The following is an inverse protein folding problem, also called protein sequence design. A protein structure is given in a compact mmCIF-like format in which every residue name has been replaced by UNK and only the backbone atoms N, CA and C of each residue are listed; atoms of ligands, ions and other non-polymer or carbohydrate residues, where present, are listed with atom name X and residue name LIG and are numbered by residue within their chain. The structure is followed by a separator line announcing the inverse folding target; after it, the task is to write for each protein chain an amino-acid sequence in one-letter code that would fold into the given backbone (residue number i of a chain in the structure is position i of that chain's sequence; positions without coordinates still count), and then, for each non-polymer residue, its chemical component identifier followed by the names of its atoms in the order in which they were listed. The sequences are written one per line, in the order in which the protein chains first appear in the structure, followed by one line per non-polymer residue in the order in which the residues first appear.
data_IF_884580231874
#
_entry.id   IF_884580231874
#
_cell.length_a   1.000
_cell.length_b   1.000
_cell.length_c   1.000
_cell.angle_alpha   90.00
_cell.angle_beta   90.00
_cell.angle_gamma   90.00
#
_symmetry.space_group_name_H-M   'P 1'
#
loop_
_entity.id
_entity.type
_entity.pdbx_description
1 polymer ?
#
# COMPACT_ATOMS: atom_id res chain seq x y z
N UNK A 1 -2.24 -2.89 -18.00
CA UNK A 1 -2.36 -2.22 -17.35
C UNK A 1 -0.92 -1.43 -17.38
N UNK A 2 -0.71 0.02 -17.33
CA UNK A 2 0.18 0.73 -17.21
C UNK A 2 1.13 0.30 -15.18
N UNK A 3 2.17 -0.41 -15.26
CA UNK A 3 2.84 -0.39 -14.07
C UNK A 3 3.59 1.29 -13.73
N UNK A 4 3.00 1.78 -12.92
CA UNK A 4 3.66 2.86 -12.29
C UNK A 4 4.84 2.27 -10.66
N UNK A 5 5.71 3.61 -10.86
CA UNK A 5 6.64 3.32 -9.55
C UNK A 5 6.03 3.65 -8.26
N UNK A 6 5.49 3.72 -7.63
CA UNK A 6 4.71 4.50 -6.50
C UNK A 6 5.78 4.38 -4.57
N UNK A 7 5.35 5.39 -4.00
CA UNK A 7 6.11 4.92 -2.61
C UNK A 7 5.21 4.36 -1.83
N UNK A 8 5.34 3.49 -1.34
CA UNK A 8 4.46 3.29 -0.18
C UNK A 8 4.26 3.48 1.41
N UNK A 9 4.24 3.53 2.58
CA UNK A 9 4.67 3.38 3.44
C UNK A 9 3.07 2.96 4.39
N UNK A 10 3.69 2.12 4.71
CA UNK A 10 2.83 1.71 6.24
C UNK A 10 2.49 2.44 7.62
N UNK A 11 1.55 2.86 8.35
CA UNK A 11 1.18 3.73 8.96
C UNK A 11 1.05 3.31 10.53
N UNK A 12 0.54 1.42 10.57
CA UNK A 12 0.24 0.87 11.57
C UNK A 12 1.08 1.40 12.77
N UNK A 13 2.79 1.68 12.42
CA UNK A 13 3.44 2.05 13.49
C UNK A 13 3.95 3.52 13.56
N UNK A 14 3.12 4.53 13.05
CA UNK A 14 3.00 6.01 13.10
C UNK A 14 3.81 6.56 11.79
N UNK A 15 5.15 6.71 12.21
CA UNK A 15 6.02 7.39 11.61
C UNK A 15 6.89 6.49 10.85
N UNK A 16 6.99 5.50 11.80
CA UNK A 16 8.03 4.14 11.73
C UNK A 16 7.72 3.00 10.91
N UNK A 17 6.83 2.87 10.49
CA UNK A 17 6.26 1.72 9.78
C UNK A 17 7.09 1.37 8.59
N UNK A 18 6.90 0.32 7.93
CA UNK A 18 7.73 -0.28 6.77
C UNK A 18 7.53 0.27 5.70
N UNK A 19 8.82 1.42 4.79
CA UNK A 19 8.26 2.15 3.79
C UNK A 19 8.86 1.41 2.51
N UNK A 20 8.31 1.32 1.20
CA UNK A 20 8.90 0.75 -0.23
C UNK A 20 8.48 1.57 -1.35
N UNK A 21 9.10 1.32 -2.02
CA UNK A 21 9.16 1.85 -3.33
C UNK A 21 9.58 0.76 -4.40
N UNK A 22 8.51 1.01 -5.50
CA UNK A 22 8.41 -0.37 -7.03
C UNK A 22 6.95 0.45 -7.54
N UNK A 23 7.16 -0.86 -8.33
CA UNK A 23 6.26 -0.82 -9.58
C UNK A 23 4.96 -1.49 -9.10
N UNK A 24 3.95 -0.88 -9.27
CA UNK A 24 2.50 -1.27 -8.40
C UNK A 24 1.26 -1.70 -9.57
N UNK A 25 0.71 -2.17 -9.80
CA UNK A 25 -0.76 -2.37 -10.50
C UNK A 25 -1.88 -1.80 -9.75
N UNK A 26 -2.51 -0.89 -10.61
CA UNK A 26 -3.77 -0.81 -10.43
C UNK A 26 -5.04 -1.50 -10.64
N UNK A 27 -5.96 -1.93 -9.89
CA UNK A 27 -7.44 -1.92 -10.56
C UNK A 27 -8.31 -1.66 -11.82
N UNK A 28 -8.72 -2.10 -12.26
CA UNK A 28 -9.91 -1.34 -13.34
C UNK A 28 -10.30 0.12 -12.75
N UNK A 29 -10.59 0.13 -11.52
CA UNK A 29 -11.17 1.13 -11.21
C UNK A 29 -9.86 2.10 -10.53
N UNK A 30 -8.86 1.72 -10.85
CA UNK A 30 -7.68 2.67 -9.90
C UNK A 30 -8.10 2.40 -8.32
N UNK A 31 -8.79 2.39 -7.51
CA UNK A 31 -9.00 2.26 -6.50
C UNK A 31 -8.59 1.18 -5.52
N UNK A 32 -7.88 0.07 -6.17
CA UNK A 32 -6.61 -0.70 -5.15
C UNK A 32 -5.62 -0.82 -5.80
N UNK A 33 -4.72 -0.80 -5.52
CA UNK A 33 -3.13 -0.98 -5.33
C UNK A 33 -2.65 -2.25 -5.05
N UNK A 34 -2.14 -2.81 -5.97
CA UNK A 34 -1.27 -4.48 -6.09
C UNK A 34 0.38 -4.20 -5.98
N UNK A 35 0.85 -4.54 -4.97
CA UNK A 35 2.44 -4.45 -4.77
C UNK A 35 2.66 -5.57 -3.71
N UNK A 36 3.63 -6.74 -4.04
CA UNK A 36 4.62 -7.03 -2.65
C UNK A 36 3.84 -8.02 -2.33
N UNK A 37 2.51 -8.66 -2.93
CA UNK A 37 1.42 -9.90 -2.59
C UNK A 37 0.64 -9.18 -1.56
N UNK A 38 0.13 -7.76 -1.66
CA UNK A 38 -0.70 -7.18 -1.01
C UNK A 38 -1.52 -6.40 -1.84
N UNK A 39 -2.88 -6.45 -1.38
CA UNK A 39 -3.96 -5.25 -1.97
C UNK A 39 -4.36 -4.26 -1.12
N UNK A 40 -4.33 -2.81 -1.69
CA UNK A 40 -4.18 -1.35 -0.66
C UNK A 40 -5.10 -1.08 -1.29
N UNK A 41 -6.62 -0.88 -0.82
CA UNK A 41 -7.92 -0.50 -1.27
C UNK A 41 -8.03 0.68 -0.75
N UNK A 42 -8.25 1.65 -1.54
CA UNK A 42 -8.55 3.50 -1.38
C UNK A 42 -9.38 3.95 -0.40
N UNK A 43 -9.03 4.15 0.75
CA UNK A 43 -9.90 5.04 1.93
C UNK A 43 -11.20 5.90 1.24
N UNK A 44 -12.36 5.36 1.51
CA UNK A 44 -13.49 6.31 0.90
C UNK A 44 -13.46 8.20 1.56
N UNK A 45 -13.06 8.04 3.32
CA UNK A 45 -12.76 9.26 3.88
C UNK A 45 -11.11 9.15 4.17
N UNK A 46 -10.69 10.47 4.24
CA UNK A 46 -9.63 10.72 4.80
C UNK A 46 -9.56 9.33 6.13
N UNK A 47 -8.19 8.54 6.24
CA UNK A 47 -7.84 8.10 6.97
C UNK A 47 -7.30 8.71 8.10
N UNK A 48 -6.62 8.62 9.23
CA UNK A 48 -6.19 9.25 10.39
C UNK A 48 -4.94 9.30 10.40
N UNK A 49 -3.71 8.56 9.26
CA UNK A 49 -2.31 8.50 8.96
C UNK A 49 -2.57 8.16 7.47
N UNK A 50 -3.35 7.54 6.76
CA UNK A 50 -3.06 6.53 5.75
C UNK A 50 -4.11 7.46 4.86
N UNK A 51 -3.79 6.72 3.50
CA UNK A 51 -5.27 7.10 2.26
C UNK A 51 -5.61 6.10 1.61
N UNK A 52 -4.75 4.86 1.96
CA UNK A 52 -5.40 3.06 1.38
C UNK A 52 -5.45 2.83 3.04
N UNK A 53 -5.73 1.15 2.67
CA UNK A 53 -5.75 0.06 3.32
C UNK A 53 -5.57 -0.96 3.20
N UNK A 54 -4.65 -1.56 3.73
CA UNK A 54 -4.54 -3.26 3.49
C UNK A 54 -5.70 -4.24 3.45
N UNK A 55 -6.46 -4.80 2.59
CA UNK A 55 -7.82 -5.89 2.53
C UNK A 55 -8.00 -6.82 3.38
N UNK A 56 -6.79 -7.47 3.51
CA UNK A 56 -6.36 -8.65 4.59
C UNK A 56 -6.05 -7.86 5.78
N UNK A 57 -5.43 -7.01 6.60
CA UNK A 57 -4.70 -6.65 7.50
C UNK A 57 -5.55 -5.59 8.34
N UNK A 58 -6.29 -4.39 7.25
CA UNK A 58 -6.88 -3.28 7.77
C UNK A 58 -6.02 -2.23 7.99
N UNK A 59 -4.78 -2.16 8.30
CA UNK A 59 -3.43 -1.66 8.12
C UNK A 59 -3.55 -0.26 7.50
N UNK A 60 -3.53 0.56 8.04
CA UNK A 60 -3.09 1.94 7.27
C UNK A 60 -2.42 2.20 6.24
N UNK A 61 -2.05 2.85 4.78
CA UNK A 61 -1.08 3.00 4.02
C UNK A 61 -0.77 4.45 3.91
N UNK A 62 -0.02 5.32 3.46
CA UNK A 62 0.28 6.43 2.81
C UNK A 62 0.83 5.53 1.44
N UNK A 63 -0.27 5.99 0.03
CA UNK A 63 0.43 5.40 -0.84
C UNK A 63 0.52 7.05 -2.04
N UNK A 64 1.37 7.07 -2.22
CA UNK A 64 1.85 8.37 -3.41
C UNK A 64 2.83 8.31 -4.63
N UNK A 65 2.82 9.32 -5.66
CA UNK A 65 4.09 8.87 -6.50
C UNK A 65 5.72 9.24 -5.42
N UNK A 66 6.70 8.75 -6.15
CA UNK A 66 8.21 9.13 -6.00
C UNK A 66 8.30 10.19 -6.04
N UNK A 67 8.63 11.16 -4.86
CA UNK A 67 8.81 12.40 -4.47
C UNK A 67 10.45 12.68 -5.39
N UNK A 68 10.92 13.69 -6.37
CA UNK A 68 12.09 13.65 -7.19
C UNK A 68 12.60 14.32 -6.46
N UNK A 69 12.93 14.37 -5.23
CA UNK A 69 13.88 14.96 -3.87
C UNK A 69 14.65 13.83 -3.58
N UNK A 70 13.80 12.63 -4.10
CA UNK A 70 14.71 11.19 -2.99
C UNK A 70 14.25 10.99 -1.31
N UNK A 71 12.96 12.00 -0.81
CA UNK A 71 12.47 12.13 0.71
C UNK A 71 11.16 11.45 0.63
N UNK A 72 11.79 10.05 0.20
CA UNK A 72 10.00 9.38 0.00
C UNK A 72 9.37 8.89 1.11
N UNK A 73 10.35 8.71 2.50
CA UNK A 73 9.76 8.76 3.99
C UNK A 73 9.19 10.19 4.20
N UNK A 74 8.44 9.84 5.33
CA UNK A 74 8.19 10.74 6.39
C UNK A 74 9.34 11.36 7.15
N UNK A 75 8.58 12.95 7.40
CA UNK A 75 10.25 13.50 7.86
C UNK A 75 10.92 13.31 9.13
N UNK A 76 10.06 12.46 10.14
CA UNK A 76 9.59 12.15 11.35
C UNK A 76 9.84 10.23 11.31
N UNK A 77 9.78 9.66 10.10
CA UNK A 77 10.18 8.26 10.29
C UNK A 77 11.60 7.82 9.87
N UNK A 78 11.77 6.85 10.44
CA UNK A 78 13.22 6.22 10.69
C UNK A 78 12.78 5.20 9.75
N UNK A 79 14.36 4.25 9.53
CA UNK A 79 14.37 2.60 8.87
C UNK A 79 14.83 3.13 7.14
N UNK A 80 14.90 2.07 6.66
CA UNK A 80 15.49 1.86 5.36
C UNK A 80 14.02 1.72 4.53
N UNK A 81 14.19 2.07 3.40
CA UNK A 81 12.98 2.14 2.45
C UNK A 81 13.33 0.76 1.71
N UNK A 82 12.38 -0.16 1.61
CA UNK A 82 12.43 -1.14 0.75
C UNK A 82 12.17 -1.32 -0.96
N UNK A 83 13.15 -1.20 -1.65
CA UNK A 83 13.41 -0.78 -3.55
C UNK A 83 12.89 -2.28 -4.13
N UNK A 84 11.80 -1.88 -5.19
CA UNK A 84 11.96 -3.07 -5.66
C UNK A 84 13.34 -3.47 -6.36
N UNK A 85 13.68 -4.54 -6.99
CA UNK A 85 14.81 -4.12 -7.74
C UNK A 85 14.70 -4.05 -9.44
N UNK A 86 13.75 -4.42 -9.77
CA UNK A 86 12.84 -4.37 -11.13
C UNK A 86 12.51 -2.99 -11.39
N UNK A 87 12.26 -1.91 -10.19
CA UNK A 87 12.09 -0.74 -10.14
C UNK A 87 13.14 0.48 -10.13
N UNK A 88 14.31 0.23 -10.11
CA UNK A 88 15.34 1.01 -9.58
C UNK A 88 16.27 1.61 -10.76
N UNK A 89 16.27 1.24 -11.94
CA UNK A 89 16.78 2.08 -12.89
C UNK A 89 15.43 3.36 -13.40
N UNK A 90 14.54 3.17 -13.22
CA UNK A 90 13.21 4.00 -13.27
C UNK A 90 13.00 4.88 -11.80
N UNK A 91 13.57 4.67 -11.13
CA UNK A 91 13.48 5.24 -9.90
C UNK A 91 14.84 5.93 -9.84
N UNK A 92 15.79 5.38 -10.47
CA UNK A 92 17.19 6.82 -10.22
C UNK A 92 16.71 7.71 -11.81
N UNK A 93 16.00 7.80 -12.36
CA UNK A 93 15.67 8.75 -13.53
C UNK A 93 14.86 9.44 -12.87
N UNK A 94 13.96 9.48 -12.18
CA UNK A 94 13.07 9.55 -11.79
C UNK A 94 13.45 10.96 -10.56
N UNK A 95 14.32 10.52 -10.22
CA UNK A 95 14.77 11.30 -8.85
C UNK A 95 15.95 12.10 -8.86
N UNK A 96 17.14 11.64 -10.61
CA UNK A 96 18.12 11.98 -10.85
C UNK A 96 18.93 11.80 -9.86
N UNK A 97 19.55 10.63 -9.60
CA UNK A 97 20.61 10.03 -9.15
C UNK A 97 21.05 8.98 -9.73
N UNK A 98 22.53 8.75 -9.51
CA UNK A 98 23.32 7.76 -10.21
C UNK A 98 22.82 6.42 -9.81
N UNK A 99 23.08 5.97 -7.98
CA UNK A 99 22.79 4.91 -7.44
C UNK A 99 21.84 4.98 -6.29
N UNK A 100 21.34 3.57 -6.17
CA UNK A 100 21.03 3.62 -4.44
C UNK A 100 21.32 3.22 -3.56
N UNK A 101 21.86 4.71 -2.69
CA UNK A 101 22.18 4.49 -1.43
C UNK A 101 21.99 3.41 -0.18
N UNK A 102 22.58 2.74 -0.24
CA UNK A 102 22.19 1.32 0.62
C UNK A 102 22.48 1.67 1.91
N UNK A 103 22.74 2.84 2.55
CA UNK A 103 22.01 3.58 3.64
C UNK A 103 20.93 3.70 4.26
N UNK A 104 20.07 3.91 2.99
CA UNK A 104 18.60 4.34 3.07
C UNK A 104 17.88 3.63 2.69
N UNK A 105 17.97 2.49 1.84
CA UNK A 105 17.59 1.76 0.79
C UNK A 105 18.17 0.31 1.09
N UNK A 106 16.90 -0.80 1.03
CA UNK A 106 17.32 -2.21 1.32
C UNK A 106 16.61 -2.81 -0.05
N UNK A 107 17.38 -3.57 -1.13
CA UNK A 107 16.85 -4.30 -2.55
C UNK A 107 16.36 -5.72 -2.18
N UNK A 108 15.31 -5.68 -2.60
CA UNK A 108 14.42 -6.53 -2.67
C UNK A 108 13.77 -7.33 -3.44
N UNK A 109 12.96 -8.02 -3.58
CA UNK A 109 12.01 -8.44 -5.21
C UNK A 109 10.57 -8.33 -4.46
N UNK A 110 10.02 -7.80 -5.58
CA UNK A 110 8.39 -7.94 -4.96
C UNK A 110 7.99 -9.30 -5.21
N UNK A 111 7.21 -9.71 -4.45
CA UNK A 111 6.30 -11.07 -4.94
C UNK A 111 5.17 -10.34 -5.62
N UNK A 112 4.51 -11.10 -6.59
CA UNK A 112 3.80 -11.17 -7.09
C UNK A 112 2.53 -11.89 -6.53
N UNK A 113 1.43 -10.49 -6.89
CA UNK A 113 0.01 -10.54 -6.00
C UNK A 113 -1.08 -11.04 -6.34
N UNK A 114 -1.37 -12.22 -5.90
CA UNK A 114 -2.49 -13.11 -6.37
C UNK A 114 -3.62 -12.44 -6.23
N UNK A 115 -4.47 -11.53 -7.04
CA UNK A 115 -5.32 -10.78 -7.26
C UNK A 115 -7.22 -11.53 -6.91
N UNK A 116 -6.52 -13.06 -6.99
CA UNK A 116 -8.47 -13.48 -6.71
C UNK A 116 -8.71 -13.60 -5.42
N UNK A 117 -7.12 -14.06 -4.54
CA UNK A 117 -7.31 -13.76 -3.00
C UNK A 117 -8.28 -12.67 -2.44
N UNK A 118 -7.72 -11.70 -3.02
CA UNK A 118 -8.77 -10.26 -3.07
C UNK A 118 -10.16 -10.03 -3.60
N UNK A 119 -10.44 -10.61 -4.27
CA UNK A 119 -11.91 -10.32 -4.90
C UNK A 119 -12.41 -11.03 -4.24
N UNK A 120 -12.12 -12.52 -3.41
CA UNK A 120 -12.91 -13.27 -2.72
C UNK A 120 -13.43 -12.69 -1.36
N UNK A 121 -12.07 -11.99 -0.71
CA UNK A 121 -12.35 -10.83 0.35
C UNK A 121 -13.20 -10.07 0.17
N UNK A 122 -13.30 -9.29 -0.66
CA UNK A 122 -14.44 -8.42 -0.80
C UNK A 122 -15.39 -8.48 -1.48
N UNK A 123 -15.67 -9.65 -1.73
CA UNK A 123 -17.20 -10.39 -2.66
C UNK A 123 -17.85 -10.86 -0.83
N UNK A 124 -17.33 -11.64 -0.55
CA UNK A 124 -17.37 -11.79 1.29
C UNK A 124 -17.86 -10.47 2.15
N UNK A 125 -16.94 -9.78 2.16
CA UNK A 125 -17.59 -8.21 2.84
C UNK A 125 -19.02 -7.77 1.81
N UNK A 126 -18.90 -7.96 0.90
CA UNK A 126 -20.53 -7.48 0.41
C UNK A 126 -21.65 -8.05 0.77
N UNK A 127 -21.42 -9.53 0.41
CA UNK A 127 -22.68 -10.72 1.06
C UNK A 127 -23.17 -9.83 2.43
N UNK A 128 -21.74 -9.93 3.65
CA UNK A 128 -22.19 -9.45 5.02
C UNK A 128 -22.91 -8.43 4.22
N UNK A 129 -22.02 -7.53 4.19
CA UNK A 129 -22.95 -6.28 4.25
C UNK A 129 -24.88 -6.61 4.11
N UNK A 130 -24.89 -6.86 2.60
CA UNK A 130 -26.23 -6.89 2.62
C UNK A 130 -27.40 -7.71 3.25
N UNK A 131 -26.80 -8.80 4.10
CA UNK A 131 -27.40 -9.81 4.88
C UNK A 131 -27.43 -8.84 6.50
N UNK A 132 -26.63 -7.68 6.34
CA UNK A 132 -27.12 -7.59 8.14
C UNK A 132 -27.45 -6.32 7.96
N UNK A 133 -27.98 -5.93 8.74
CA UNK A 133 -29.12 -4.58 9.42
C UNK A 133 -28.53 -3.77 9.86
N UNK A 134 -27.16 -3.92 10.66
CA UNK A 134 -26.27 -3.73 11.61
C UNK A 134 -25.09 -3.47 11.00
N UNK A 135 -25.00 -4.02 9.39
CA UNK A 135 -23.62 -3.58 8.87
C UNK A 135 -23.45 -1.98 8.87
N UNK A 136 -24.13 -1.46 8.34
CA UNK A 136 -24.17 0.07 7.74
C UNK A 136 -23.33 0.80 9.30
N UNK A 137 -23.08 0.33 10.50
CA UNK A 137 -22.41 1.64 12.02
C UNK A 137 -21.46 1.43 11.78
N UNK A 138 -20.81 0.21 11.30
CA UNK A 138 -18.97 -0.28 10.87
C UNK A 138 -18.04 0.30 9.85
N UNK A 139 -18.99 1.09 8.64
CA UNK A 139 -17.85 1.92 7.84
C UNK A 139 -17.00 3.12 8.10
N UNK A 140 -16.37 3.06 9.19
CA UNK A 140 -15.49 4.01 9.03
C UNK A 140 -14.18 3.74 9.21
N UNK A 141 -13.58 2.97 8.24
CA UNK A 141 -12.71 2.70 8.28
C UNK A 141 -11.92 1.76 9.22
N UNK A 142 -12.08 1.39 10.06
CA UNK A 142 -12.09 0.46 11.12
C UNK A 142 -12.41 -0.86 11.09
N UNK A 143 -12.14 -1.69 10.17
CA UNK A 143 -12.07 -3.40 10.40
C UNK A 143 -11.11 -3.97 11.35
N UNK A 144 -11.19 -3.67 12.85
CA UNK A 144 -10.45 -4.47 13.82
C UNK A 144 -11.25 -5.90 13.47
N UNK A 145 -11.38 -6.63 13.41
CA UNK A 145 -11.94 -8.07 13.31
C UNK A 145 -11.72 -8.60 11.86
N UNK A 146 -10.39 -9.42 11.70
CA UNK A 146 -10.17 -10.56 12.02
C UNK A 146 -11.01 -11.03 11.82
N UNK A 147 -11.76 -11.86 11.08
CA UNK A 147 -12.42 -12.86 11.04
C UNK A 147 -12.37 -14.36 12.09
N UNK A 148 -12.31 -13.40 13.34
CA UNK A 148 -12.43 -14.74 14.62
C UNK A 148 -13.52 -15.66 14.08
N UNK A 149 -13.87 -16.75 13.09
CA UNK A 149 -14.25 -18.04 12.87
C UNK A 149 -13.29 -19.25 13.41
#
# INVERSE_FOLDING_TARGET
MKSKIMSLENKSNGHSGSAWIGFVEFSKSGQTVYFNNKALKKLKNTGILGNHFDIETGEEYWVSGVKKNGQDRHQFGSGKIMIDKNSIDDYLKLVDFNIVDEKYFTIIEFAKTDKSRFNEIENIEVEYRNNSRSADYLDNNQRKLILDI
#
